data_IF_141359300755
#
_entry.id   IF_141359300755
#
_cell.length_a   1.000
_cell.length_b   1.000
_cell.length_c   1.000
_cell.angle_alpha   90.00
_cell.angle_beta   90.00
_cell.angle_gamma   90.00
#
_symmetry.space_group_name_H-M   'P 1'
#
loop_
_entity.id
_entity.type
_entity.pdbx_description
1 polymer ?
#
# COMPACT_ATOMS: atom_id res chain seq x y z
N UNK A 1 -17.07 -24.55 10.22
CA UNK A 1 -17.02 -23.73 9.20
C UNK A 1 -18.91 -23.41 8.79
N UNK A 2 -19.55 -22.31 8.25
CA UNK A 2 -20.57 -22.27 8.26
C UNK A 2 -21.08 -21.75 6.57
N UNK A 3 -21.93 -22.14 6.25
CA UNK A 3 -22.71 -21.64 4.77
C UNK A 3 -23.51 -20.45 5.09
N UNK A 4 -23.78 -18.94 4.27
CA UNK A 4 -24.67 -18.00 4.94
C UNK A 4 -24.81 -17.70 3.05
N UNK A 5 -25.85 -16.78 2.92
CA UNK A 5 -26.52 -16.38 1.62
C UNK A 5 -25.61 -15.23 1.38
N UNK A 6 -25.26 -15.08 0.67
CA UNK A 6 -24.25 -13.22 0.26
C UNK A 6 -25.85 -12.54 -0.43
N UNK A 7 -25.27 -11.32 0.79
CA UNK A 7 -25.90 -10.09 0.36
C UNK A 7 -24.87 -8.70 0.06
N UNK A 8 -24.91 -7.88 -1.13
CA UNK A 8 -24.21 -7.36 -1.57
C UNK A 8 -24.67 -6.08 -0.92
N UNK A 9 -22.96 -5.53 -0.16
CA UNK A 9 -23.20 -4.35 -0.27
C UNK A 9 -22.35 -3.14 -0.72
N UNK A 10 -23.35 -2.45 -1.25
CA UNK A 10 -22.82 -1.42 -2.85
C UNK A 10 -21.56 -0.44 -2.16
N UNK A 11 -21.39 -0.37 -0.56
CA UNK A 11 -20.61 1.04 0.20
C UNK A 11 -19.29 0.14 0.15
N UNK A 12 -18.54 1.18 -1.14
CA UNK A 12 -16.82 0.77 -1.34
C UNK A 12 -16.26 1.12 0.05
N UNK A 13 -15.35 0.26 1.08
CA UNK A 13 -14.93 0.22 2.53
C UNK A 13 -13.85 0.82 2.19
N UNK A 14 -12.96 0.02 1.55
CA UNK A 14 -11.52 0.19 1.12
C UNK A 14 -10.78 -1.02 1.85
N UNK A 15 -11.55 -1.69 2.20
CA UNK A 15 -10.96 -2.84 3.03
C UNK A 15 -12.06 -4.40 3.10
N UNK A 16 -11.15 -5.71 3.33
CA UNK A 16 -11.65 -7.02 3.20
C UNK A 16 -12.82 -7.03 4.05
N UNK A 17 -13.98 -6.70 4.38
CA UNK A 17 -14.58 -6.43 5.65
C UNK A 17 -16.40 -7.71 5.14
N UNK A 18 -16.27 -7.93 5.86
CA UNK A 18 -17.71 -8.90 5.36
C UNK A 18 -18.99 -8.74 6.97
N UNK A 19 -20.10 -8.71 6.94
CA UNK A 19 -21.12 -8.19 7.76
C UNK A 19 -21.70 -9.72 8.24
N UNK A 20 -22.25 -10.21 9.79
CA UNK A 20 -22.55 -11.04 10.03
C UNK A 20 -23.67 -10.43 10.78
N UNK A 21 -24.58 -11.12 10.84
CA UNK A 21 -25.64 -11.10 11.57
C UNK A 21 -25.54 -11.35 13.18
N UNK A 22 -25.52 -10.75 14.18
CA UNK A 22 -24.91 -10.68 15.85
C UNK A 22 -25.31 -12.49 15.92
N UNK A 23 -26.38 -12.81 16.06
CA UNK A 23 -27.09 -14.30 16.32
C UNK A 23 -26.41 -15.30 15.56
N UNK A 24 -26.14 -15.45 14.37
CA UNK A 24 -25.12 -16.42 13.28
C UNK A 24 -23.81 -15.98 14.05
N UNK A 25 -22.87 -14.60 14.34
CA UNK A 25 -21.56 -14.47 14.86
C UNK A 25 -21.93 -15.39 15.87
N UNK A 26 -22.52 -15.28 17.17
CA UNK A 26 -22.50 -16.11 18.06
C UNK A 26 -22.68 -17.64 18.17
N UNK A 27 -23.28 -17.91 17.25
CA UNK A 27 -23.82 -19.70 17.04
C UNK A 27 -22.75 -20.02 16.05
N UNK A 28 -21.70 -19.64 15.48
CA UNK A 28 -20.38 -20.18 14.70
C UNK A 28 -19.31 -19.63 15.50
N UNK A 29 -18.90 -19.03 16.49
CA UNK A 29 -17.88 -18.38 16.97
C UNK A 29 -17.32 -17.62 16.77
N UNK A 30 -18.07 -16.90 15.20
CA UNK A 30 -17.14 -15.61 14.26
C UNK A 30 -17.91 -14.51 14.96
N UNK A 31 -16.74 -13.78 15.98
CA UNK A 31 -17.15 -12.25 16.16
C UNK A 31 -16.59 -11.60 15.90
N UNK A 32 -17.23 -10.27 16.07
CA UNK A 32 -16.38 -9.12 15.51
C UNK A 32 -15.37 -9.13 15.62
N UNK A 33 -14.37 -8.31 14.35
CA UNK A 33 -12.71 -8.00 13.97
C UNK A 33 -12.18 -9.50 14.14
N UNK A 34 -12.73 -10.69 13.76
CA UNK A 34 -12.17 -11.63 13.76
C UNK A 34 -12.03 -11.86 12.07
N UNK A 35 -10.92 -12.71 12.03
CA UNK A 35 -10.32 -12.72 10.83
C UNK A 35 -11.16 -14.41 10.27
N UNK A 36 -11.68 -13.90 9.21
CA UNK A 36 -12.23 -15.22 8.10
C UNK A 36 -11.91 -15.61 6.59
N UNK A 37 -12.25 -16.52 6.48
CA UNK A 37 -11.52 -17.13 5.07
C UNK A 37 -13.03 -17.29 4.24
N UNK A 38 -13.63 -16.37 3.76
CA UNK A 38 -14.54 -16.52 2.58
C UNK A 38 -13.54 -17.37 1.64
N UNK A 39 -14.77 -18.99 1.22
CA UNK A 39 -14.75 -19.50 0.11
C UNK A 39 -15.92 -19.72 -0.85
N UNK A 40 -15.85 -19.08 -1.88
CA UNK A 40 -16.63 -18.84 -3.13
C UNK A 40 -16.26 -19.99 -4.39
N UNK A 41 -16.86 -21.09 -4.92
CA UNK A 41 -16.50 -21.82 -5.65
C UNK A 41 -15.08 -22.52 -5.27
N UNK A 42 -14.38 -21.82 -6.40
CA UNK A 42 -12.60 -22.39 -6.56
C UNK A 42 -11.74 -21.27 -5.78
N UNK A 43 -12.95 -19.91 -5.27
CA UNK A 43 -11.88 -18.76 -4.85
C UNK A 43 -11.82 -18.99 -3.49
N UNK A 44 -11.01 -18.03 -3.05
CA UNK A 44 -10.73 -17.83 -1.28
C UNK A 44 -10.12 -16.19 -1.13
N UNK A 45 -10.59 -15.69 -0.29
CA UNK A 45 -9.95 -14.16 0.17
C UNK A 45 -10.12 -14.49 1.46
N UNK A 46 -9.43 -13.50 2.38
CA UNK A 46 -9.07 -13.61 4.04
C UNK A 46 -10.12 -12.22 3.97
N UNK A 47 -11.02 -12.14 4.86
CA UNK A 47 -11.86 -10.97 5.34
C UNK A 47 -11.98 -11.18 7.16
N UNK A 48 -11.76 -9.50 7.60
CA UNK A 48 -12.60 -9.12 8.60
C UNK A 48 -14.09 -8.90 9.24
N UNK A 49 -14.71 -9.75 9.99
CA UNK A 49 -15.86 -9.55 10.16
C UNK A 49 -16.19 -8.28 11.16
N UNK A 50 -17.54 -7.96 10.71
CA UNK A 50 -18.29 -6.74 11.87
C UNK A 50 -19.76 -7.33 12.29
N UNK A 51 -20.44 -7.03 13.42
CA UNK A 51 -21.90 -7.35 13.32
C UNK A 51 -22.49 -6.30 13.33
N UNK A 52 -23.55 -6.62 12.95
CA UNK A 52 -25.15 -6.11 13.18
C UNK A 52 -26.61 -6.73 12.96
N UNK A 53 -27.50 -6.35 13.34
CA UNK A 53 -28.70 -6.40 14.21
C UNK A 53 -29.97 -6.28 13.40
N UNK A 54 -29.81 -5.35 11.96
CA UNK A 54 -30.72 -4.72 11.66
C UNK A 54 -30.47 -5.19 9.90
N UNK A 55 -29.42 -4.82 9.65
CA UNK A 55 -28.76 -4.71 7.83
C UNK A 55 -28.88 -6.43 7.31
N UNK A 56 -28.74 -7.19 7.60
CA UNK A 56 -28.74 -8.97 7.32
C UNK A 56 -30.04 -9.02 8.22
N UNK A 57 -30.57 -10.42 7.57
CA UNK A 57 -31.48 -11.55 7.41
C UNK A 57 -30.76 -12.59 8.46
N UNK A 58 -31.22 -13.57 9.12
CA UNK A 58 -30.21 -14.50 9.66
C UNK A 58 -30.17 -15.69 8.97
N UNK A 59 -28.84 -16.28 8.62
CA UNK A 59 -28.28 -16.99 7.41
C UNK A 59 -27.61 -16.36 6.54
N UNK A 60 -27.77 -14.88 6.50
CA UNK A 60 -27.08 -13.99 5.60
C UNK A 60 -25.59 -13.48 5.80
N UNK A 61 -24.65 -12.90 4.58
CA UNK A 61 -23.43 -12.48 5.18
C UNK A 61 -23.30 -11.22 4.12
N UNK A 62 -23.06 -10.16 4.57
CA UNK A 62 -22.74 -9.13 4.14
C UNK A 62 -21.44 -8.98 3.02
N UNK A 63 -21.59 -8.93 2.22
CA UNK A 63 -20.03 -8.86 1.07
C UNK A 63 -19.73 -7.41 0.95
N UNK A 64 -18.88 -6.88 0.94
CA UNK A 64 -18.26 -5.66 0.61
C UNK A 64 -18.03 -5.77 -0.68
N UNK A 65 -17.86 -4.41 -1.80
CA UNK A 65 -17.66 -4.20 -3.38
C UNK A 65 -16.36 -4.61 -3.97
N UNK A 66 -15.29 -4.84 -2.33
CA UNK A 66 -13.70 -5.05 -2.77
C UNK A 66 -13.90 -6.84 -2.94
N UNK A 67 -14.24 -7.59 -1.95
CA UNK A 67 -14.50 -8.88 -1.89
C UNK A 67 -15.46 -9.31 -2.78
N UNK A 68 -16.34 -8.67 -2.91
CA UNK A 68 -17.07 -8.97 -4.65
C UNK A 68 -16.78 -8.78 -5.77
N UNK A 69 -15.53 -8.22 -5.79
CA UNK A 69 -14.55 -7.74 -6.77
C UNK A 69 -13.89 -9.27 -7.43
N UNK A 70 -13.31 -9.15 -6.15
CA UNK A 70 -11.95 -9.87 -5.92
C UNK A 70 -12.70 -11.60 -6.17
N UNK A 71 -13.60 -11.79 -5.29
CA UNK A 71 -14.20 -13.20 -5.43
C UNK A 71 -15.25 -13.82 -6.49
N UNK A 72 -15.77 -12.26 -7.21
CA UNK A 72 -16.89 -12.56 -8.67
C UNK A 72 -18.05 -13.18 -7.73
N UNK A 73 -18.71 -12.64 -6.44
CA UNK A 73 -19.80 -13.22 -6.02
C UNK A 73 -21.08 -12.55 -6.26
N UNK A 74 -22.18 -13.43 -6.67
CA UNK A 74 -23.26 -12.91 -7.16
C UNK A 74 -24.18 -12.53 -5.58
N UNK A 75 -25.08 -11.58 -6.10
CA UNK A 75 -26.03 -11.69 -5.05
C UNK A 75 -26.96 -12.90 -4.75
N UNK A 76 -26.99 -12.98 -3.63
CA UNK A 76 -28.17 -14.76 -3.00
C UNK A 76 -27.32 -15.65 -3.20
N UNK A 77 -25.92 -15.41 -3.89
CA UNK A 77 -25.08 -16.60 -3.47
C UNK A 77 -24.34 -17.50 -1.95
N UNK A 78 -25.02 -18.60 -1.90
CA UNK A 78 -23.83 -19.70 -1.36
C UNK A 78 -22.51 -19.10 -1.20
N UNK A 79 -22.14 -18.60 -0.21
CA UNK A 79 -20.47 -18.76 0.58
C UNK A 79 -20.60 -19.85 1.57
N UNK A 80 -18.90 -19.79 1.87
CA UNK A 80 -18.67 -20.80 2.66
C UNK A 80 -17.99 -20.22 3.69
N UNK A 81 -17.59 -19.63 5.07
CA UNK A 81 -16.87 -18.94 6.06
C UNK A 81 -16.53 -19.86 7.09
N UNK A 82 -15.53 -19.55 7.18
CA UNK A 82 -14.26 -20.12 8.34
C UNK A 82 -13.36 -19.15 9.21
N UNK A 83 -13.14 -19.22 10.15
CA UNK A 83 -11.79 -18.65 10.86
C UNK A 83 -10.78 -19.09 10.09
N UNK A 84 -10.08 -17.92 10.33
CA UNK A 84 -8.75 -17.90 9.55
C UNK A 84 -7.72 -18.58 10.53
N UNK A 85 -6.30 -18.69 10.08
CA UNK A 85 -5.27 -19.49 11.16
C UNK A 85 -4.78 -17.68 11.13
N UNK A 86 -4.17 -17.60 11.75
CA UNK A 86 -3.23 -16.86 12.73
C UNK A 86 -2.13 -16.68 11.84
N UNK A 87 -1.66 -15.85 11.06
CA UNK A 87 -0.56 -15.76 10.27
C UNK A 87 0.52 -15.71 10.84
N UNK A 88 2.09 -16.30 10.48
CA UNK A 88 3.32 -16.43 10.67
C UNK A 88 3.90 -15.16 11.10
N UNK A 89 3.22 -14.78 10.28
CA UNK A 89 3.89 -12.52 10.62
C UNK A 89 3.78 -11.78 12.03
N UNK A 90 2.43 -12.43 12.48
CA UNK A 90 2.33 -12.19 13.93
C UNK A 90 3.40 -12.07 14.44
N UNK A 91 4.09 -13.15 14.63
CA UNK A 91 5.18 -13.63 15.54
C UNK A 91 6.24 -12.98 15.27
N UNK A 92 6.50 -12.46 14.38
CA UNK A 92 7.92 -11.53 13.44
C UNK A 92 7.32 -9.83 14.04
N UNK A 93 5.67 -9.53 13.92
CA UNK A 93 5.56 -7.98 14.83
C UNK A 93 5.54 -8.09 16.43
N UNK A 94 5.38 -9.05 16.47
CA UNK A 94 5.42 -9.13 18.23
C UNK A 94 6.91 -9.22 18.00
N UNK A 95 8.06 -9.92 17.74
CA UNK A 95 9.20 -9.81 17.83
C UNK A 95 9.86 -8.46 17.38
N UNK A 96 9.60 -7.83 16.33
CA UNK A 96 9.87 -6.51 16.51
C UNK A 96 9.43 -5.58 17.50
N UNK A 97 8.40 -5.67 18.28
CA UNK A 97 8.03 -4.98 19.40
C UNK A 97 8.44 -5.40 20.31
N UNK A 98 9.29 -6.54 19.99
CA UNK A 98 10.52 -6.55 21.50
C UNK A 98 11.33 -5.63 21.55
N UNK A 99 11.92 -4.68 20.38
CA UNK A 99 13.29 -4.32 20.12
C UNK A 99 13.76 -5.16 19.41
N UNK A 100 13.60 -6.27 19.00
CA UNK A 100 14.50 -7.22 18.30
C UNK A 100 14.86 -6.98 16.85
N UNK A 101 15.69 -7.48 16.17
CA UNK A 101 15.99 -7.04 14.52
C UNK A 101 15.41 -8.36 13.98
N UNK A 102 14.58 -7.81 13.18
CA UNK A 102 13.97 -8.63 11.76
C UNK A 102 14.90 -9.43 10.91
N UNK A 103 14.94 -10.77 10.31
CA UNK A 103 15.67 -11.21 9.25
C UNK A 103 15.13 -11.01 7.67
N UNK A 104 15.43 -11.21 7.35
CA UNK A 104 14.81 -10.88 5.72
C UNK A 104 13.97 -11.87 5.27
N UNK A 105 13.68 -13.06 5.87
CA UNK A 105 12.65 -13.65 5.99
C UNK A 105 11.15 -13.45 6.48
N UNK A 106 11.52 -13.14 8.04
CA UNK A 106 10.35 -12.41 8.65
C UNK A 106 10.17 -11.35 8.03
N UNK A 107 10.70 -10.12 6.98
CA UNK A 107 9.89 -9.01 6.97
C UNK A 107 9.23 -9.35 5.78
N UNK A 108 9.53 -10.29 4.69
CA UNK A 108 9.11 -10.89 3.06
C UNK A 108 7.43 -11.98 3.98
N UNK A 109 7.84 -12.18 5.21
CA UNK A 109 6.37 -13.03 5.44
C UNK A 109 5.74 -11.48 6.08
N UNK A 110 6.02 -11.06 6.44
CA UNK A 110 5.15 -9.41 6.98
C UNK A 110 4.27 -9.15 5.72
N UNK A 111 5.48 -8.64 5.15
CA UNK A 111 5.18 -7.51 3.67
C UNK A 111 4.04 -8.20 2.56
N UNK A 112 4.13 -9.90 2.38
CA UNK A 112 3.19 -10.45 1.86
C UNK A 112 2.13 -10.50 2.18
N UNK A 113 2.48 -10.95 3.75
CA UNK A 113 0.63 -10.87 4.09
C UNK A 113 0.42 -9.69 4.27
N UNK A 114 0.94 -8.37 4.31
CA UNK A 114 0.17 -7.03 3.82
C UNK A 114 -0.36 -6.86 3.07
N UNK A 115 0.28 -6.89 1.86
CA UNK A 115 -0.28 -7.12 0.31
C UNK A 115 -1.08 -7.98 -0.16
N UNK A 116 -1.13 -9.43 0.56
CA UNK A 116 -2.52 -9.68 0.35
C UNK A 116 -3.60 -9.66 1.47
N UNK A 117 -3.76 -8.74 1.87
CA UNK A 117 -4.65 -8.38 3.28
C UNK A 117 -4.84 -9.10 3.63
N UNK A 118 -3.88 -10.07 4.41
CA UNK A 118 -4.46 -11.19 5.77
C UNK A 118 -3.70 -10.21 7.16
N UNK A 119 -3.40 -9.29 7.10
CA UNK A 119 -3.06 -8.93 8.05
C UNK A 119 -4.48 -7.34 8.63
N UNK A 120 -4.77 -7.07 9.66
CA UNK A 120 -5.93 -6.36 9.87
C UNK A 120 -4.87 -5.00 9.95
N UNK A 121 -5.59 -4.06 10.09
CA UNK A 121 -5.17 -2.35 10.52
C UNK A 121 -4.94 -2.64 12.12
N UNK A 122 -5.20 -3.18 12.40
CA UNK A 122 -4.99 -3.45 14.54
C UNK A 122 -3.20 -3.90 14.02
N UNK A 123 -2.79 -5.39 13.63
CA UNK A 123 -1.57 -5.83 13.34
C UNK A 123 -0.84 -4.98 12.57
N UNK A 124 -1.16 -4.17 11.28
CA UNK A 124 -0.22 -3.20 10.89
C UNK A 124 0.24 -2.34 11.36
N UNK A 125 -0.74 -1.89 12.42
CA UNK A 125 -0.46 -0.78 13.41
C UNK A 125 0.46 -1.23 14.39
N UNK A 126 0.36 -2.32 15.02
CA UNK A 126 1.17 -2.52 15.74
C UNK A 126 3.08 -2.93 15.35
N UNK A 127 2.53 -3.20 14.04
CA UNK A 127 4.23 -2.80 13.27
C UNK A 127 4.83 -1.63 12.82
N UNK A 128 3.76 -0.68 12.92
CA UNK A 128 4.25 0.82 12.54
C UNK A 128 4.71 1.39 13.41
N UNK A 129 4.21 0.95 14.81
CA UNK A 129 4.29 1.43 16.41
C UNK A 129 5.76 1.09 16.59
N UNK A 130 6.15 -0.15 16.25
CA UNK A 130 7.26 -0.89 16.69
C UNK A 130 8.51 -0.33 15.68
N UNK A 131 8.28 0.00 14.68
CA UNK A 131 9.28 0.88 13.92
C UNK A 131 9.29 2.00 13.92
N UNK A 132 8.57 2.55 14.50
CA UNK A 132 8.70 3.79 15.16
C UNK A 132 9.61 4.14 16.44
N UNK A 133 9.28 3.19 17.33
CA UNK A 133 9.65 3.24 18.27
C UNK A 133 11.13 2.62 18.73
N UNK A 134 11.33 1.10 18.01
CA UNK A 134 12.31 0.86 17.58
C UNK A 134 13.48 1.50 16.60
N UNK A 135 12.76 1.67 15.91
CA UNK A 135 13.73 2.22 14.36
C UNK A 135 13.69 0.87 13.44
N UNK A 136 14.26 0.94 12.45
CA UNK A 136 14.73 -0.42 11.52
C UNK A 136 16.33 0.01 10.98
N UNK A 137 17.21 -1.37 11.08
CA UNK A 137 18.49 -0.94 10.69
C UNK A 137 18.83 -0.79 9.16
N UNK A 138 20.00 -0.50 8.64
CA UNK A 138 19.98 -0.59 7.16
C UNK A 138 19.69 -1.80 6.45
N UNK A 139 19.92 -3.01 7.29
CA UNK A 139 19.53 -4.15 6.52
C UNK A 139 17.89 -4.53 6.33
N UNK A 140 17.16 -4.34 7.63
CA UNK A 140 15.84 -4.55 7.35
C UNK A 140 15.65 -3.44 6.42
N UNK A 141 15.60 -2.07 6.70
CA UNK A 141 15.08 -1.27 5.53
C UNK A 141 15.75 -1.81 4.14
N UNK A 142 16.82 -2.46 3.64
CA UNK A 142 16.79 -2.71 2.22
C UNK A 142 16.01 -4.05 2.76
N UNK A 143 15.55 -5.03 3.63
CA UNK A 143 14.23 -6.18 3.19
C UNK A 143 13.17 -5.76 2.97
N UNK A 144 13.01 -4.99 3.83
CA UNK A 144 11.73 -4.43 3.77
C UNK A 144 11.28 -3.78 2.43
N UNK A 145 12.31 -2.98 2.00
CA UNK A 145 12.18 -2.59 0.60
C UNK A 145 12.30 -3.21 -0.62
N UNK A 146 12.87 -4.16 -0.17
CA UNK A 146 12.97 -5.31 -1.55
C UNK A 146 11.62 -5.90 -1.77
N UNK A 147 10.92 -6.80 -0.16
CA UNK A 147 9.84 -7.24 0.00
C UNK A 147 8.71 -6.48 -0.56
N UNK A 148 8.72 -5.15 -0.46
CA UNK A 148 7.42 -4.53 -1.28
C UNK A 148 7.52 -4.53 -2.55
N UNK A 149 9.12 -4.30 -3.31
CA UNK A 149 8.77 -4.77 -4.78
C UNK A 149 8.70 -5.51 -5.02
N UNK A 150 9.21 -6.58 -4.90
CA UNK A 150 8.49 -8.14 -4.81
C UNK A 150 7.06 -8.33 -4.88
N UNK A 151 6.47 -7.70 -3.95
CA UNK A 151 5.22 -8.07 -4.15
C UNK A 151 3.81 -7.34 -4.77
N UNK A 152 4.37 -6.43 -5.46
CA UNK A 152 3.97 -5.43 -6.68
C UNK A 152 4.06 -5.83 -8.04
N UNK A 153 3.87 -5.17 -8.86
CA UNK A 153 4.45 -4.90 -10.39
C UNK A 153 5.38 -4.12 -10.59
N UNK A 154 6.55 -4.52 -11.89
CA UNK A 154 7.86 -4.27 -11.80
C UNK A 154 7.78 -3.56 -13.43
N UNK A 155 8.68 -2.72 -13.61
CA UNK A 155 8.36 -2.45 -15.36
C UNK A 155 9.79 -1.94 -15.51
N UNK A 156 10.84 -3.06 -16.25
CA UNK A 156 11.82 -2.92 -16.93
C UNK A 156 11.39 -2.15 -18.41
N UNK A 157 12.84 -1.04 -18.28
CA UNK A 157 12.60 -0.02 -19.62
C UNK A 157 13.70 -0.60 -20.68
N UNK A 158 14.45 -1.99 -20.53
CA UNK A 158 15.54 -2.44 -20.64
C UNK A 158 16.49 -1.39 -21.24
N UNK A 159 16.88 -0.43 -20.94
CA UNK A 159 17.97 0.65 -20.77
C UNK A 159 17.98 1.58 -19.42
N UNK A 160 18.62 2.43 -19.01
CA UNK A 160 19.39 3.17 -18.28
C UNK A 160 18.21 3.76 -17.85
N UNK A 161 17.79 4.17 -16.59
CA UNK A 161 16.43 5.09 -15.84
C UNK A 161 16.55 5.63 -15.00
N UNK A 162 16.54 6.86 -15.09
CA UNK A 162 16.36 7.96 -14.15
C UNK A 162 15.77 8.84 -13.40
N UNK A 163 15.60 8.88 -12.48
CA UNK A 163 14.19 9.49 -11.58
C UNK A 163 15.00 10.43 -10.60
N UNK A 164 13.72 11.76 -9.96
CA UNK A 164 13.98 12.60 -9.71
C UNK A 164 12.94 12.60 -8.16
N UNK A 165 12.97 12.10 -7.08
CA UNK A 165 12.31 12.28 -6.01
C UNK A 165 12.52 13.57 -4.82
N UNK A 166 10.87 13.95 -4.36
CA UNK A 166 11.20 15.19 -3.39
C UNK A 166 10.71 14.45 -2.25
N UNK A 167 11.33 14.46 -1.05
CA UNK A 167 10.91 14.27 0.28
C UNK A 167 9.49 15.05 1.00
N UNK A 168 9.27 16.53 -0.11
CA UNK A 168 8.28 16.92 -0.19
C UNK A 168 7.92 17.55 1.49
N UNK A 169 7.01 18.02 2.17
CA UNK A 169 7.09 19.31 3.14
C UNK A 169 6.67 21.04 2.73
N UNK A 170 7.10 21.04 1.37
CA UNK A 170 7.07 22.25 1.14
C UNK A 170 5.94 22.66 -0.13
N UNK A 171 5.09 23.92 0.18
CA UNK A 171 3.80 24.20 -0.78
C UNK A 171 4.12 24.17 -2.10
N UNK A 172 3.85 24.14 -2.89
CA UNK A 172 3.67 24.35 -4.37
C UNK A 172 4.99 24.01 -5.10
N UNK A 173 5.67 22.88 -4.29
CA UNK A 173 6.95 22.30 -5.16
C UNK A 173 6.59 21.87 -6.57
N UNK A 174 6.79 22.38 -7.81
CA UNK A 174 6.64 22.27 -9.31
C UNK A 174 7.66 21.93 -9.71
N UNK A 175 9.05 21.49 -9.08
CA UNK A 175 10.34 20.77 -9.69
C UNK A 175 10.50 19.91 -10.30
N UNK A 176 9.53 18.97 -10.03
CA UNK A 176 9.03 18.01 -11.02
C UNK A 176 9.09 17.88 -12.55
N UNK A 177 7.89 18.66 -12.91
CA UNK A 177 7.01 19.15 -13.71
C UNK A 177 8.45 19.73 -14.74
N UNK A 178 9.50 20.71 -14.24
CA UNK A 178 10.78 20.77 -15.13
C UNK A 178 11.56 20.34 -15.29
N UNK A 179 12.33 19.71 -14.18
CA UNK A 179 13.26 18.71 -14.39
C UNK A 179 13.04 17.29 -15.36
N UNK A 180 11.81 16.63 -15.33
CA UNK A 180 10.90 15.65 -16.22
C UNK A 180 11.49 15.64 -17.78
N UNK A 181 10.98 17.04 -18.23
CA UNK A 181 11.18 17.29 -19.35
C UNK A 181 12.65 17.66 -20.39
N UNK A 182 13.38 18.43 -19.13
CA UNK A 182 14.66 18.74 -19.28
C UNK A 182 15.44 17.62 -19.09
N UNK A 183 15.63 16.54 -18.40
CA UNK A 183 16.15 15.34 -18.47
C UNK A 183 15.91 14.22 -19.30
N UNK A 184 14.44 14.48 -20.05
CA UNK A 184 14.26 13.32 -21.52
C UNK A 184 14.65 14.37 -22.58
N UNK A 185 15.03 15.87 -22.49
CA UNK A 185 15.52 16.50 -23.53
C UNK A 185 16.69 15.88 -23.89
N UNK A 186 17.38 15.63 -22.80
CA UNK A 186 19.15 15.29 -23.02
C UNK A 186 19.16 13.96 -23.33
N UNK A 187 18.15 13.24 -23.55
CA UNK A 187 18.13 11.66 -24.19
C UNK A 187 18.28 10.88 -23.17
N UNK A 188 17.88 11.22 -21.82
CA UNK A 188 17.98 10.68 -20.88
C UNK A 188 16.57 10.19 -20.72
N UNK A 189 16.31 8.80 -19.92
CA UNK A 189 15.09 8.00 -19.73
C UNK A 189 14.24 8.54 -18.23
N UNK A 190 13.41 8.68 -18.10
CA UNK A 190 13.04 9.63 -16.82
C UNK A 190 11.24 9.51 -16.92
N UNK A 191 10.70 7.74 -16.14
CA UNK A 191 9.88 7.64 -16.22
C UNK A 191 9.21 7.76 -14.82
N UNK A 192 8.85 9.05 -14.61
CA UNK A 192 8.39 9.71 -13.31
C UNK A 192 7.35 9.25 -12.94
N UNK A 193 6.99 8.44 -11.45
CA UNK A 193 5.95 7.93 -10.79
C UNK A 193 5.67 9.26 -9.68
N UNK A 194 4.61 9.69 -9.08
CA UNK A 194 4.12 10.23 -7.86
C UNK A 194 3.00 9.69 -7.50
N UNK A 195 2.84 9.98 -6.18
CA UNK A 195 1.30 9.63 -5.30
C UNK A 195 0.36 11.33 -5.43
N UNK A 196 -0.92 11.27 -5.68
CA UNK A 196 -1.48 12.61 -5.40
C UNK A 196 -1.04 13.11 -3.41
N UNK A 197 -1.06 14.24 -3.47
CA UNK A 197 -1.56 15.02 -2.42
C UNK A 197 -2.35 13.83 -0.98
N UNK A 198 -1.56 14.04 -0.30
CA UNK A 198 -2.36 13.70 1.05
C UNK A 198 -2.43 15.09 2.42
N UNK A 199 -1.09 15.22 2.76
CA UNK A 199 -1.09 16.51 3.13
C UNK A 199 -0.43 17.51 2.94
N UNK A 200 -0.26 18.24 1.50
CA UNK A 200 0.25 19.20 0.60
C UNK A 200 -1.19 19.50 0.16
N UNK A 201 -1.44 21.24 -0.58
CA UNK A 201 -2.46 21.41 -1.23
C UNK A 201 -2.36 21.25 -2.42
N UNK A 202 -1.36 20.35 -3.27
CA UNK A 202 -1.16 19.70 -4.44
C UNK A 202 0.26 19.11 -4.32
N UNK A 203 -0.14 17.91 -5.31
CA UNK A 203 1.29 16.80 -5.76
C UNK A 203 1.66 16.94 -7.34
N UNK A 204 2.85 16.56 -7.73
CA UNK A 204 3.07 16.28 -8.60
C UNK A 204 2.18 16.29 -9.58
N UNK A 205 1.33 14.93 -8.95
CA UNK A 205 0.32 14.65 -10.84
C UNK A 205 -0.94 15.31 -10.24
N UNK A 206 -0.72 15.99 -9.31
CA UNK A 206 -2.46 17.25 -9.31
C UNK A 206 -2.56 18.19 -9.66
N UNK A 207 -1.38 18.84 -10.07
CA UNK A 207 -0.71 19.75 -11.09
C UNK A 207 -0.53 19.32 -12.61
N UNK A 208 0.29 17.66 -12.69
CA UNK A 208 0.28 17.26 -14.08
C UNK A 208 -1.20 17.14 -14.98
N UNK A 209 -2.19 16.58 -14.08
CA UNK A 209 -3.75 16.34 -14.16
C UNK A 209 -4.10 17.52 -14.94
N UNK A 210 -4.18 18.97 -14.16
CA UNK A 210 -4.92 19.94 -15.49
C UNK A 210 -4.11 19.84 -16.78
N UNK A 211 -3.29 19.36 -16.91
CA UNK A 211 -2.62 19.51 -18.19
C UNK A 211 -2.83 18.38 -19.23
N UNK A 212 -2.63 16.99 -18.44
CA UNK A 212 -2.86 15.85 -19.11
C UNK A 212 -3.16 14.34 -18.50
N UNK A 213 -3.41 13.90 -19.00
CA UNK A 213 -4.01 12.53 -18.40
C UNK A 213 -2.53 12.08 -17.81
N UNK A 214 -2.76 11.80 -16.29
CA UNK A 214 -1.63 10.80 -15.55
C UNK A 214 -2.31 9.41 -15.08
N UNK A 215 -3.32 8.79 -15.87
CA UNK A 215 -3.70 7.36 -15.04
C UNK A 215 -2.97 6.46 -16.21
N UNK A 216 -2.33 6.04 -15.94
CA UNK A 216 -2.01 4.73 -17.47
C UNK A 216 -2.17 3.74 -16.42
N UNK A 217 -1.85 2.43 -17.64
CA UNK A 217 -1.36 1.30 -16.96
C UNK A 217 0.16 1.11 -17.09
N UNK A 218 1.23 -0.47 -16.69
CA UNK A 218 1.95 -0.22 -16.64
C UNK A 218 2.60 0.03 -17.80
N UNK A 219 1.92 -1.58 -18.77
CA UNK A 219 2.59 -0.75 -20.14
C UNK A 219 2.16 0.31 -20.99
N UNK A 220 1.18 0.93 -20.74
CA UNK A 220 0.89 2.14 -20.84
C UNK A 220 1.97 3.46 -21.12
N UNK A 221 2.84 3.50 -19.62
CA UNK A 221 3.31 4.02 -19.23
C UNK A 221 4.64 3.41 -19.79
N UNK A 222 5.00 2.49 -19.95
CA UNK A 222 6.30 2.14 -20.87
C UNK A 222 6.24 2.39 -22.24
N UNK A 223 5.26 2.40 -22.90
CA UNK A 223 5.15 2.78 -24.31
C UNK A 223 5.34 4.24 -24.31
N UNK A 224 4.87 5.33 -23.77
CA UNK A 224 4.85 6.32 -23.46
C UNK A 224 6.37 7.10 -23.24
N UNK A 225 7.27 6.17 -22.12
CA UNK A 225 8.07 6.99 -22.10
C UNK A 225 9.20 6.35 -23.15
N UNK A 226 9.05 5.27 -23.39
CA UNK A 226 10.39 4.70 -24.01
C UNK A 226 10.23 5.88 -25.41
N UNK A 227 8.70 6.39 -25.70
CA UNK A 227 8.59 6.53 -27.14
C UNK A 227 9.12 8.46 -27.02
N UNK A 228 8.96 9.39 -25.67
CA UNK A 228 8.85 10.34 -25.52
C UNK A 228 10.36 10.62 -24.55
N UNK A 229 10.84 9.93 -23.92
CA UNK A 229 11.95 9.71 -23.08
C UNK A 229 11.55 9.78 -21.64
N UNK A 230 10.70 10.44 -21.52
CA UNK A 230 10.14 10.89 -20.24
C UNK A 230 8.43 10.91 -19.96
N UNK A 231 7.94 10.97 -19.01
CA UNK A 231 6.70 10.21 -18.15
C UNK A 231 6.53 11.26 -17.08
N UNK A 232 5.00 11.80 -16.86
CA UNK A 232 5.03 12.11 -15.07
C UNK A 232 3.65 11.09 -15.25
N UNK A 233 3.53 10.23 -14.17
CA UNK A 233 2.32 9.59 -13.77
C UNK A 233 1.36 9.31 -12.63
N UNK A 234 0.31 9.00 -12.19
CA UNK A 234 0.29 8.09 -10.95
C UNK A 234 0.64 7.35 -10.54
N UNK A 235 1.29 6.44 -9.53
CA UNK A 235 1.42 5.66 -9.49
C UNK A 235 0.61 4.70 -8.88
N UNK A 236 -0.79 4.58 -8.31
CA UNK A 236 -1.83 4.60 -7.60
C UNK A 236 -2.58 3.34 -8.41
N UNK A 237 -2.07 3.22 -10.08
CA UNK A 237 -3.04 2.19 -11.04
C UNK A 237 -2.01 1.40 -11.38
N UNK A 238 -0.88 1.25 -11.11
CA UNK A 238 0.18 0.76 -11.61
C UNK A 238 0.55 -0.82 -11.08
N UNK A 239 -0.28 -0.62 -9.60
CA UNK A 239 0.10 -1.93 -8.68
C UNK A 239 1.32 -2.04 -8.50
N UNK A 240 2.46 -1.19 -8.22
CA UNK A 240 4.13 -0.84 -8.43
C UNK A 240 3.71 -0.74 -6.12
N UNK A 241 4.46 -1.94 -5.40
CA UNK A 241 4.49 -1.96 -4.10
C UNK A 241 3.52 -1.34 -3.54
N UNK A 242 2.26 -2.52 -3.45
CA UNK A 242 0.38 -2.18 -2.97
C UNK A 242 0.90 -2.65 -1.49
N UNK A 243 2.18 -3.16 -1.26
CA UNK A 243 1.87 -3.16 0.33
C UNK A 243 2.16 -1.75 1.36
N UNK A 244 2.92 -0.83 0.65
CA UNK A 244 3.09 0.95 0.76
C UNK A 244 1.68 1.58 1.13
N UNK A 245 1.29 1.43 -0.13
CA UNK A 245 -0.73 2.07 0.53
C UNK A 245 -0.97 1.71 1.55
N UNK A 246 -1.23 0.45 1.80
CA UNK A 246 -1.50 -0.59 2.73
C UNK A 246 -1.00 0.25 3.86
N UNK A 247 0.27 0.44 4.18
CA UNK A 247 0.93 0.80 5.29
C UNK A 247 0.64 2.54 5.63
N UNK A 248 0.41 3.30 4.35
CA UNK A 248 0.04 4.59 4.49
C UNK A 248 -0.93 4.84 4.51
N UNK A 249 -2.32 4.26 4.62
CA UNK A 249 -3.34 4.57 4.94
C UNK A 249 -3.39 4.00 6.16
N UNK A 250 -2.65 3.60 7.10
CA UNK A 250 -2.67 3.78 8.98
C UNK A 250 -1.80 4.45 9.40
N UNK A 251 -0.44 4.64 8.49
CA UNK A 251 0.26 5.44 8.98
C UNK A 251 -0.31 7.24 8.74
N UNK A 252 -1.41 7.56 8.35
CA UNK A 252 -1.71 8.70 7.61
C UNK A 252 -2.80 9.20 9.28
N UNK A 253 -3.92 8.37 9.49
CA UNK A 253 -4.71 8.99 11.01
C UNK A 253 -3.82 8.77 12.44
N UNK A 254 -2.67 8.04 12.33
CA UNK A 254 -1.92 8.03 13.43
C UNK A 254 -0.64 9.32 13.26
N UNK A 255 -0.56 10.25 12.19
CA UNK A 255 0.42 11.21 12.18
C UNK A 255 1.77 10.51 12.66
N UNK A 256 2.39 9.30 11.99
CA UNK A 256 3.56 8.73 11.90
C UNK A 256 3.87 8.86 10.41
N UNK A 257 5.60 8.69 10.73
CA UNK A 257 6.17 8.62 9.29
C UNK A 257 7.13 7.97 9.68
N UNK A 258 7.73 6.76 10.34
CA UNK A 258 8.87 6.09 10.74
C UNK A 258 10.00 6.36 9.19
N UNK A 259 11.02 6.29 9.89
CA UNK A 259 12.15 6.84 9.14
C UNK A 259 12.59 5.82 8.48
N UNK A 260 12.52 4.14 8.81
CA UNK A 260 12.84 3.28 7.73
C UNK A 260 12.10 3.00 6.63
N UNK A 261 10.90 2.92 7.56
CA UNK A 261 9.59 2.80 6.67
C UNK A 261 9.76 3.95 5.57
N UNK A 262 9.45 5.00 5.91
CA UNK A 262 9.70 6.05 5.32
C UNK A 262 10.63 6.07 3.40
N UNK A 263 12.06 5.30 3.97
CA UNK A 263 12.71 5.34 3.34
C UNK A 263 12.44 4.24 2.44
N UNK A 264 12.19 2.79 2.75
CA UNK A 264 11.86 1.77 1.99
C UNK A 264 10.59 2.34 1.39
N UNK A 265 9.40 2.83 1.65
CA UNK A 265 8.09 3.05 1.06
C UNK A 265 8.74 4.27 -0.72
N UNK A 266 9.79 5.26 -0.43
CA UNK A 266 10.18 6.20 -1.09
C UNK A 266 11.08 5.11 -2.43
N UNK A 267 11.99 4.04 -1.74
CA UNK A 267 12.50 3.31 -2.58
C UNK A 267 12.31 2.06 -3.21
N UNK A 268 11.66 1.56 -2.70
CA UNK A 268 10.67 0.56 -3.11
C UNK A 268 9.76 0.92 -4.34
N UNK A 269 9.23 2.31 -4.67
CA UNK A 269 8.45 2.96 -5.59
C UNK A 269 9.53 3.14 -6.80
N UNK A 270 10.53 3.57 -6.61
CA UNK A 270 11.90 3.91 -7.38
C UNK A 270 12.04 2.89 -8.30
N UNK A 271 12.52 1.99 -7.34
CA UNK A 271 13.41 0.55 -7.49
C UNK A 271 12.13 -0.79 -8.50
N UNK A 272 10.86 -0.11 -8.06
CA UNK A 272 9.69 -1.14 -8.83
C UNK A 272 9.16 -0.33 -10.55
N UNK A 273 9.58 1.19 -10.75
CA UNK A 273 9.85 1.54 -11.73
C UNK A 273 10.93 1.10 -12.53
N UNK A 274 11.52 0.35 -11.92
CA UNK A 274 12.92 0.17 -12.63
C UNK A 274 14.32 1.66 -12.80
N UNK A 275 14.04 2.08 -11.91
CA UNK A 275 14.68 3.53 -11.52
C UNK A 275 16.52 3.03 -11.05
N UNK A 276 17.66 2.54 -12.51
CA UNK A 276 18.94 2.78 -11.68
C UNK A 276 19.67 3.99 -11.29
N UNK A 277 19.14 5.23 -11.42
CA UNK A 277 19.64 6.59 -10.76
C UNK A 277 18.61 7.00 -9.99
N UNK A 278 18.53 7.67 -9.02
CA UNK A 278 17.77 8.30 -8.32
C UNK A 278 18.32 9.61 -7.66
N UNK A 279 17.85 10.93 -8.03
CA UNK A 279 17.78 11.87 -7.30
C UNK A 279 16.98 12.18 -6.42
N UNK A 280 17.71 12.39 -4.75
CA UNK A 280 16.83 12.53 -3.56
C UNK A 280 16.73 14.25 -3.13
N UNK A 281 15.94 14.99 -3.21
CA UNK A 281 15.56 16.38 -2.80
C UNK A 281 15.20 16.01 -1.44
N UNK A 282 15.35 16.83 -0.62
CA UNK A 282 15.39 16.80 0.82
C UNK A 282 15.61 18.12 1.16
N UNK A 283 14.03 18.86 1.35
CA UNK A 283 13.90 20.34 1.40
C UNK A 283 14.19 20.30 2.56
N UNK A 284 14.94 21.38 3.25
CA UNK A 284 15.16 21.78 4.54
C UNK A 284 14.48 23.22 5.37
N UNK A 285 13.97 23.31 6.18
CA UNK A 285 13.65 24.27 7.12
C UNK A 285 12.13 24.29 7.58
N UNK A 286 11.89 25.25 8.25
CA UNK A 286 10.84 25.65 8.97
C UNK A 286 9.61 25.35 8.24
N UNK A 287 8.80 24.16 8.87
CA UNK A 287 7.81 24.04 7.83
C UNK A 287 7.78 22.76 6.93
N UNK A 288 9.12 23.02 6.44
CA UNK A 288 9.53 21.16 5.56
C UNK A 288 9.26 20.12 6.49
N UNK A 289 9.42 18.89 6.27
CA UNK A 289 9.54 17.51 6.83
C UNK A 289 10.31 17.36 7.76
N UNK A 290 11.77 18.36 6.87
CA UNK A 290 13.16 18.14 7.47
C UNK A 290 13.56 19.39 7.95
N UNK A 291 13.61 19.75 9.29
CA UNK A 291 14.03 21.47 9.60
C UNK A 291 14.98 21.31 9.90
N UNK A 292 16.03 20.56 10.14
CA UNK A 292 17.66 20.85 10.64
C UNK A 292 18.16 20.24 9.05
N UNK A 293 19.41 20.98 8.65
CA UNK A 293 20.12 20.31 7.80
C UNK A 293 21.00 19.31 8.53
N UNK A 294 21.37 18.78 9.33
CA UNK A 294 21.88 17.76 10.11
C UNK A 294 21.39 16.81 9.59
N UNK A 295 20.04 16.35 9.99
CA UNK A 295 19.00 15.93 10.20
C UNK A 295 18.80 15.20 8.52
N UNK A 296 18.78 16.38 7.31
CA UNK A 296 18.88 16.11 6.23
C UNK A 296 20.33 14.88 5.56
N UNK A 297 20.81 15.21 6.85
CA UNK A 297 22.69 14.99 5.94
C UNK A 297 22.75 13.62 7.00
N UNK A 298 21.77 13.20 7.88
CA UNK A 298 21.58 12.05 8.06
C UNK A 298 20.90 10.40 7.38
N UNK A 299 19.77 11.28 7.18
CA UNK A 299 19.13 10.95 5.67
C UNK A 299 19.27 10.49 4.58
#
# INVERSE_FOLDING_TARGET
MIKLKARLISIPVGKRLVLLHEEDAKRSGILSHNRVKINYRKQTATAFTETTTTYLQLGEIGITKELQKELKIKDGSLVSVSSATIPESIKHIHKKMRGQTLTKGEIYNIINDVANHKLSEIEITEFLMAEEFHGLNMDEIEYLTRAMVDTGTTIDFGRPCYDKHSVGGVPGNKVTLLIVPIVAAAGLLIPKTSSRAVTSSSSTVDTMEVLADVEFTASELEEIALKTGGAIAWGGKLGIAPADDILIRVEYPLSIDPTGQMLASIMAKKLAVGADCVVIDIPVGQGAKVEKIEDARKL
#
